data_IF_992222718697
#
_entry.id   IF_992222718697
#
_cell.length_a   1.000
_cell.length_b   1.000
_cell.length_c   1.000
_cell.angle_alpha   90.00
_cell.angle_beta   90.00
_cell.angle_gamma   90.00
#
_symmetry.space_group_name_H-M   'P 1'
#
loop_
_entity.id
_entity.type
_entity.pdbx_description
1 polymer ?
#
# COMPACT_ATOMS: atom_id res chain seq x y z
N UNK A 1 15.83 -7.81 -9.66
CA UNK A 1 15.55 -7.00 -11.19
C UNK A 1 14.46 -7.63 -11.24
N UNK A 2 14.12 -8.51 -11.33
CA UNK A 2 12.64 -9.23 -11.69
C UNK A 2 11.83 -8.66 -10.73
N UNK A 3 11.87 -8.60 -9.33
CA UNK A 3 10.71 -8.46 -8.20
C UNK A 3 10.37 -7.01 -8.48
N UNK A 4 11.31 -5.88 -9.55
CA UNK A 4 10.22 -4.66 -9.32
C UNK A 4 9.51 -4.43 -11.18
N UNK A 5 10.09 -5.45 -12.00
CA UNK A 5 9.62 -5.63 -13.04
C UNK A 5 8.30 -6.38 -12.77
N UNK A 6 8.24 -7.47 -12.33
CA UNK A 6 6.62 -7.99 -11.78
C UNK A 6 5.81 -7.24 -11.54
N UNK A 7 6.23 -6.36 -10.14
CA UNK A 7 5.45 -5.27 -9.75
C UNK A 7 4.41 -4.36 -10.65
N UNK A 8 5.60 -4.12 -11.53
CA UNK A 8 5.13 -3.14 -12.29
C UNK A 8 4.02 -3.20 -13.47
N UNK A 9 4.36 -5.09 -13.75
CA UNK A 9 3.53 -5.56 -14.26
C UNK A 9 2.21 -5.97 -13.69
N UNK A 10 2.24 -6.17 -12.40
CA UNK A 10 1.24 -6.51 -11.39
C UNK A 10 0.48 -5.06 -11.64
N UNK A 11 0.65 -4.13 -11.83
CA UNK A 11 -0.11 -2.69 -11.69
C UNK A 11 -0.57 -2.89 -12.92
N UNK A 12 -0.16 -2.73 -14.47
CA UNK A 12 -0.34 -2.25 -15.45
C UNK A 12 -0.92 -3.33 -16.19
N UNK A 13 -0.82 -4.63 -15.54
CA UNK A 13 -2.13 -5.53 -16.47
C UNK A 13 -2.95 -6.06 -15.66
N UNK A 14 -3.01 -6.31 -14.60
CA UNK A 14 -3.63 -6.49 -13.08
C UNK A 14 -4.45 -5.60 -12.35
N UNK A 15 -4.41 -4.03 -12.67
CA UNK A 15 -5.36 -3.40 -11.74
C UNK A 15 -5.81 -2.40 -13.29
N UNK A 16 -7.47 -2.20 -13.01
CA UNK A 16 -8.10 -1.36 -14.23
C UNK A 16 -7.35 0.32 -14.11
N UNK A 17 -7.00 0.11 -12.84
CA UNK A 17 -6.87 1.64 -12.46
C UNK A 17 -5.82 2.72 -13.28
N UNK A 18 -4.87 1.64 -13.55
CA UNK A 18 -3.42 1.78 -13.80
C UNK A 18 -3.17 1.62 -15.12
N UNK A 19 -4.31 0.67 -16.16
CA UNK A 19 -4.00 0.85 -17.40
C UNK A 19 -3.99 1.73 -18.22
N UNK A 20 -3.88 3.24 -18.23
CA UNK A 20 -4.05 4.07 -18.61
C UNK A 20 -2.54 4.32 -18.59
N UNK A 21 -2.14 4.31 -17.37
CA UNK A 21 -0.95 4.76 -16.53
C UNK A 21 0.35 4.39 -18.02
N UNK A 22 1.62 5.38 -17.91
CA UNK A 22 2.74 4.67 -18.16
C UNK A 22 3.69 3.65 -17.04
N UNK A 23 4.56 2.78 -17.30
CA UNK A 23 4.84 2.27 -16.43
C UNK A 23 6.47 3.05 -15.96
N UNK A 24 6.25 4.54 -16.36
CA UNK A 24 7.14 5.18 -15.58
C UNK A 24 6.90 5.77 -14.24
N UNK A 25 5.11 6.08 -14.62
CA UNK A 25 3.85 7.00 -13.93
C UNK A 25 3.89 6.02 -13.20
N UNK A 26 3.45 4.39 -12.93
CA UNK A 26 3.89 3.39 -11.85
C UNK A 26 5.25 3.50 -10.83
N UNK A 27 5.99 3.91 -11.82
CA UNK A 27 7.49 3.21 -11.38
C UNK A 27 7.66 4.53 -10.22
N UNK A 28 6.78 5.64 -10.91
CA UNK A 28 7.21 6.96 -9.95
C UNK A 28 6.29 6.97 -8.45
N UNK A 29 4.83 6.22 -9.03
CA UNK A 29 4.11 6.07 -7.60
C UNK A 29 4.60 5.15 -6.62
N UNK A 30 5.33 4.08 -7.05
CA UNK A 30 5.73 3.01 -6.08
C UNK A 30 7.19 3.50 -5.43
N UNK A 31 7.90 3.88 -6.39
CA UNK A 31 9.48 4.09 -5.89
C UNK A 31 9.84 4.66 -4.76
N UNK A 32 8.94 5.29 -4.01
CA UNK A 32 9.12 5.86 -2.57
C UNK A 32 9.23 4.47 -1.64
N UNK A 33 7.97 4.28 -2.00
CA UNK A 33 8.09 3.06 -0.92
C UNK A 33 9.14 1.64 -0.99
N UNK A 34 9.81 1.91 -2.22
CA UNK A 34 10.32 0.73 -2.64
C UNK A 34 11.97 1.56 -1.95
N UNK A 35 12.15 2.12 -1.82
CA UNK A 35 13.65 2.94 -1.82
C UNK A 35 13.53 3.19 -0.13
N UNK A 36 12.52 3.54 0.63
CA UNK A 36 12.53 3.30 2.05
C UNK A 36 12.12 1.57 2.89
N UNK A 37 11.86 0.60 1.97
CA UNK A 37 11.69 -0.63 2.46
C UNK A 37 10.61 -0.73 2.84
N UNK A 38 9.07 0.33 2.45
CA UNK A 38 8.15 -0.18 3.03
C UNK A 38 6.76 -0.73 2.39
N UNK A 39 7.46 -1.73 1.83
CA UNK A 39 6.74 -2.74 0.85
C UNK A 39 6.64 -4.09 1.26
N UNK A 40 5.91 -4.96 0.69
CA UNK A 40 5.76 -6.20 0.95
C UNK A 40 5.63 -6.61 -0.54
N UNK A 41 6.34 -7.57 -1.01
CA UNK A 41 5.72 -8.32 -1.89
C UNK A 41 5.21 -10.07 -1.93
N UNK A 42 4.02 -10.45 -2.41
CA UNK A 42 4.08 -11.95 -2.35
C UNK A 42 3.84 -12.60 -3.58
N UNK A 43 4.57 -13.71 -3.30
CA UNK A 43 5.15 -14.53 -4.93
C UNK A 43 5.04 -15.98 -4.01
N UNK A 44 4.48 -16.98 -5.38
CA UNK A 44 4.96 -18.39 -4.94
C UNK A 44 5.28 -18.79 -6.20
N UNK A 45 5.03 -20.51 -5.99
CA UNK A 45 5.81 -21.01 -7.69
C UNK A 45 5.30 -21.05 -8.56
N UNK A 46 3.91 -20.01 -9.06
CA UNK A 46 3.46 -18.95 -9.92
C UNK A 46 4.10 -17.33 -10.01
N UNK A 47 4.78 -17.20 -9.11
CA UNK A 47 5.55 -15.81 -9.25
C UNK A 47 4.80 -15.28 -8.37
N UNK A 48 4.99 -13.56 -8.91
CA UNK A 48 4.67 -12.37 -7.92
C UNK A 48 2.98 -12.51 -8.12
N UNK A 49 2.57 -12.22 -7.29
CA UNK A 49 0.81 -12.04 -7.01
C UNK A 49 0.42 -11.35 -6.28
N UNK A 50 0.87 -10.62 -5.38
CA UNK A 50 1.08 -9.65 -4.46
C UNK A 50 1.93 -8.43 -4.41
N UNK A 51 1.53 -7.27 -3.84
CA UNK A 51 2.08 -6.07 -3.72
C UNK A 51 0.79 -5.42 -2.81
N UNK A 52 2.11 -5.24 -1.62
CA UNK A 52 1.38 -3.73 -0.87
C UNK A 52 2.75 -2.33 -0.46
N UNK A 53 2.25 -1.19 -0.35
CA UNK A 53 3.15 -0.58 0.26
C UNK A 53 2.35 0.45 1.67
N UNK A 54 2.85 0.70 2.02
CA UNK A 54 2.51 2.31 3.05
C UNK A 54 3.86 3.05 3.34
N UNK A 55 3.34 4.15 4.31
CA UNK A 55 3.92 5.63 3.99
C UNK A 55 3.71 5.74 6.11
N UNK A 56 4.54 6.58 6.76
CA UNK A 56 4.24 6.93 7.60
C UNK A 56 3.93 8.74 7.69
N UNK A 57 3.07 9.21 7.57
CA UNK A 57 2.66 10.40 7.40
C UNK A 57 2.73 11.33 8.89
N UNK A 58 3.14 12.34 8.62
CA UNK A 58 3.00 13.59 9.63
C UNK A 58 1.21 13.94 9.41
N UNK A 59 0.81 14.56 10.14
CA UNK A 59 -0.43 15.48 9.92
C UNK A 59 -0.62 16.49 8.61
N UNK A 60 0.06 17.14 8.12
CA UNK A 60 0.42 17.55 7.68
C UNK A 60 0.20 17.25 5.83
N UNK A 61 0.75 15.92 5.98
CA UNK A 61 0.95 14.99 4.86
C UNK A 61 -0.11 14.29 4.76
N UNK A 62 -0.85 13.74 5.59
CA UNK A 62 -2.15 13.16 5.86
C UNK A 62 -3.09 14.32 5.31
N UNK A 63 -3.03 15.25 5.82
CA UNK A 63 -4.34 16.50 5.47
C UNK A 63 -3.96 16.59 3.91
N UNK A 64 -2.77 16.81 3.55
CA UNK A 64 -2.44 17.05 2.06
C UNK A 64 -3.24 15.56 1.26
N UNK A 65 -2.90 14.60 1.38
CA UNK A 65 -3.24 13.33 1.01
C UNK A 65 -4.50 12.89 0.78
N UNK A 66 -5.16 13.63 2.16
CA UNK A 66 -7.35 12.90 1.98
C UNK A 66 -7.72 14.13 1.12
N UNK A 67 -7.08 15.29 0.62
CA UNK A 67 -7.46 16.61 -0.20
C UNK A 67 -7.03 15.83 -1.72
N UNK A 68 -6.09 15.65 -2.15
CA UNK A 68 -5.06 15.41 -3.02
C UNK A 68 -4.97 14.09 -3.97
N UNK A 69 -4.61 13.07 -3.03
CA UNK A 69 -4.57 11.63 -3.21
C UNK A 69 -3.31 11.85 -3.86
N UNK A 70 -2.15 12.79 -3.62
CA UNK A 70 -0.72 12.95 -3.92
C UNK A 70 -0.06 12.74 -2.84
N UNK A 71 1.19 12.12 -2.63
CA UNK A 71 2.37 11.66 -2.13
C UNK A 71 3.51 12.17 -2.57
N UNK A 72 4.31 13.42 -2.10
CA UNK A 72 5.66 13.51 -2.57
C UNK A 72 6.42 12.93 -1.94
N UNK A 73 8.03 12.13 -2.22
CA UNK A 73 8.73 11.35 -1.69
C UNK A 73 8.86 11.61 -0.52
N UNK A 74 8.80 13.47 0.09
CA UNK A 74 9.43 13.45 1.20
C UNK A 74 7.94 12.62 2.75
N UNK A 75 6.93 13.00 1.71
CA UNK A 75 5.73 12.70 2.62
C UNK A 75 6.21 10.97 2.84
N UNK A 76 6.54 10.39 2.47
CA UNK A 76 6.41 8.67 2.31
C UNK A 76 6.92 8.53 3.86
N UNK A 77 7.76 8.83 4.55
CA UNK A 77 8.16 8.79 6.13
C UNK A 77 8.07 9.79 6.87
N UNK A 78 7.44 11.28 7.10
CA UNK A 78 7.37 12.36 7.66
C UNK A 78 6.86 12.27 8.74
N UNK A 79 6.00 11.41 9.40
CA UNK A 79 6.13 11.24 10.55
C UNK A 79 5.53 9.50 10.82
N UNK A 80 4.21 9.53 12.09
CA UNK A 80 3.95 7.84 12.37
C UNK A 80 2.30 7.54 12.23
N UNK A 81 1.55 8.45 11.54
CA UNK A 81 0.22 8.25 10.90
C UNK A 81 0.36 6.97 9.90
N UNK A 82 0.19 5.74 10.32
CA UNK A 82 0.41 4.84 9.12
C UNK A 82 -0.41 4.79 8.07
N UNK A 83 -0.46 5.02 6.74
CA UNK A 83 -1.25 4.56 5.97
C UNK A 83 -0.96 3.58 4.58
N UNK A 84 -1.74 2.50 4.52
CA UNK A 84 -1.57 1.60 3.35
C UNK A 84 -2.01 2.43 2.04
N UNK A 85 -1.12 2.35 1.28
CA UNK A 85 -0.96 3.05 0.14
C UNK A 85 -2.04 2.06 -1.26
N UNK A 86 -1.53 1.46 -1.40
CA UNK A 86 -2.03 0.46 -2.40
C UNK A 86 -2.15 -0.86 -1.74
N UNK A 87 -3.04 -1.92 -1.81
CA UNK A 87 -2.88 -3.05 -2.29
C UNK A 87 -3.36 -3.71 -3.44
N UNK A 88 -2.48 -4.77 -4.24
CA UNK A 88 -2.71 -4.96 -5.40
C UNK A 88 -2.77 -6.58 -4.92
N UNK A 89 -3.47 -7.16 -5.73
CA UNK A 89 -3.08 -9.05 -5.33
C UNK A 89 -4.51 -9.41 -6.66
N UNK A 90 -3.31 -9.84 -7.48
CA UNK A 90 -4.39 -11.33 -9.14
C UNK A 90 -5.34 -12.29 -8.35
N UNK A 91 -4.88 -12.87 -7.10
CA UNK A 91 -5.57 -13.76 -6.84
C UNK A 91 -5.82 -13.89 -5.20
N UNK A 92 -6.92 -14.72 -4.90
CA UNK A 92 -7.06 -15.00 -3.06
C UNK A 92 -5.91 -14.61 -2.62
N UNK A 93 -6.49 -13.38 -1.11
CA UNK A 93 -5.17 -12.91 -0.61
C UNK A 93 -5.32 -12.97 0.96
N UNK A 94 -6.28 -14.28 1.21
CA UNK A 94 -6.47 -14.26 2.90
C UNK A 94 -5.63 -14.38 3.45
N UNK A 95 -4.74 -15.00 3.09
CA UNK A 95 -3.79 -15.20 4.15
C UNK A 95 -2.63 -13.93 4.08
N UNK A 96 -2.79 -13.34 2.99
CA UNK A 96 -1.85 -12.35 3.17
C UNK A 96 -2.60 -10.97 4.11
N UNK A 97 -4.09 -11.16 4.38
CA UNK A 97 -4.83 -10.13 5.42
C UNK A 97 -4.40 -10.83 6.64
N UNK A 98 -4.08 -11.80 6.80
CA UNK A 98 -4.19 -12.59 8.15
C UNK A 98 -2.62 -12.31 8.42
N UNK A 99 -1.36 -12.31 7.16
CA UNK A 99 -0.16 -11.54 7.65
C UNK A 99 -0.25 -10.04 8.26
N UNK A 100 -1.18 -9.52 7.13
CA UNK A 100 -0.58 -8.09 7.89
C UNK A 100 -1.14 -7.78 9.06
N UNK A 101 -2.50 -8.09 9.55
CA UNK A 101 -3.12 -7.77 11.38
C UNK A 101 -1.22 -8.19 11.85
N UNK A 102 -1.11 -9.09 11.82
CA UNK A 102 0.05 -9.00 12.48
C UNK A 102 1.29 -8.87 12.49
N UNK A 103 1.75 -8.42 11.23
CA UNK A 103 2.62 -7.60 10.56
C UNK A 103 2.91 -5.91 10.92
N UNK A 104 1.88 -5.43 11.12
CA UNK A 104 1.46 -4.02 11.72
C UNK A 104 1.61 -4.32 12.84
N UNK A 105 1.66 -5.03 13.75
CA UNK A 105 1.20 -5.03 15.41
C UNK A 105 3.23 -5.46 15.88
N UNK A 106 3.66 -5.89 14.84
CA UNK A 106 5.06 -6.03 15.59
C UNK A 106 5.25 -4.60 15.10
N UNK A 107 5.32 -4.26 13.84
CA UNK A 107 6.23 -2.74 13.02
C UNK A 107 5.61 -1.54 14.32
N UNK A 108 4.22 -1.44 14.54
CA UNK A 108 3.74 -0.50 15.23
C UNK A 108 3.78 -0.45 16.71
N UNK A 109 3.83 -1.88 17.31
CA UNK A 109 3.06 -2.16 18.40
C UNK A 109 1.99 -1.81 18.40
N UNK A 110 0.58 -2.23 19.32
CA UNK A 110 -0.27 -2.68 19.87
C UNK A 110 -0.99 -0.76 19.85
N UNK A 111 -2.48 -0.96 19.63
CA UNK A 111 -3.22 0.23 20.22
C UNK A 111 -2.83 1.42 18.69
N UNK A 112 -2.22 0.83 17.87
CA UNK A 112 -1.88 2.07 16.59
C UNK A 112 -2.96 1.76 15.65
N UNK A 113 -2.81 3.03 14.79
CA UNK A 113 -4.15 2.60 13.86
C UNK A 113 -3.00 2.56 12.44
N UNK A 114 -3.85 1.76 11.64
CA UNK A 114 -3.49 1.54 9.77
C UNK A 114 -4.78 1.68 9.20
N UNK A 115 -4.32 2.87 8.17
CA UNK A 115 -5.91 3.59 7.45
C UNK A 115 -5.20 3.26 6.35
N UNK A 116 -6.73 3.09 5.50
CA UNK A 116 -6.90 3.40 3.75
C UNK A 116 -7.95 3.66 3.16
N UNK A 117 -7.59 4.30 1.97
CA UNK A 117 -8.73 4.44 1.24
C UNK A 117 -9.54 3.63 0.18
N UNK A 118 -10.63 2.98 0.49
CA UNK A 118 -11.30 2.66 -0.81
C UNK A 118 -11.56 3.70 -1.76
N UNK A 119 -11.24 3.03 -3.05
CA UNK A 119 -11.73 4.13 -3.94
C UNK A 119 -13.09 3.47 -4.78
N UNK A 120 -14.06 4.69 -5.14
CA UNK A 120 -14.92 4.13 -6.27
C UNK A 120 -14.28 3.63 -7.59
N UNK A 121 -14.77 3.02 -8.79
CA UNK A 121 -14.88 2.93 -9.69
C UNK A 121 -13.88 4.31 -10.46
N UNK A 122 -14.82 5.02 -10.61
CA UNK A 122 -14.71 6.70 -10.93
C UNK A 122 -13.47 7.04 -10.35
N UNK A 123 -12.76 6.38 -8.96
CA UNK A 123 -11.60 7.51 -8.36
C UNK A 123 -11.90 8.26 -7.12
N UNK A 124 -13.24 8.52 -7.31
CA UNK A 124 -13.94 9.00 -6.04
C UNK A 124 -13.48 8.31 -4.60
N UNK A 125 -13.53 8.86 -3.31
CA UNK A 125 -13.27 8.36 -1.88
C UNK A 125 -14.80 8.07 -2.13
N UNK A 126 -14.59 6.76 -2.13
CA UNK A 126 -16.04 5.77 -0.87
C UNK A 126 -16.25 5.57 0.23
N UNK A 127 -14.78 4.73 0.53
CA UNK A 127 -15.01 5.41 2.53
C UNK A 127 -13.19 5.41 2.66
N UNK A 128 -12.86 5.90 4.18
CA UNK A 128 -11.66 5.79 4.73
C UNK A 128 -11.99 4.64 5.64
N UNK A 129 -10.74 3.61 5.92
CA UNK A 129 -10.71 2.84 6.33
C UNK A 129 -10.09 2.88 7.44
N UNK A 130 -10.17 1.95 8.50
CA UNK A 130 -8.76 2.52 9.94
C UNK A 130 -9.24 0.82 10.55
N UNK A 131 -8.14 0.14 10.98
CA UNK A 131 -7.87 -0.71 11.65
C UNK A 131 -6.78 -0.31 12.89
N UNK A 132 -7.01 -0.75 14.16
CA UNK A 132 -6.17 -0.55 14.94
C UNK A 132 -5.84 -1.81 15.58
N UNK A 133 -4.51 -2.22 15.41
CA UNK A 133 -3.14 -3.43 16.24
C UNK A 133 -3.66 -3.77 17.22
N UNK A 134 -3.88 -4.94 17.64
CA UNK A 134 -4.06 -5.36 19.05
C UNK A 134 -3.24 -6.53 19.49
N UNK A 135 -2.84 -6.76 20.80
CA UNK A 135 -1.76 -7.74 21.11
C UNK A 135 -1.66 -9.51 20.77
N UNK A 136 -3.11 -9.72 20.62
CA UNK A 136 -3.49 -11.13 20.25
C UNK A 136 -4.83 -11.14 19.03
N UNK A 137 -3.68 -11.72 17.72
CA UNK A 137 -4.71 -11.60 16.51
C UNK A 137 -3.80 -13.15 16.52
N UNK A 138 -4.51 -14.24 17.13
CA UNK A 138 -4.81 -15.59 16.10
C UNK A 138 -6.40 -15.57 15.94
#
# INVERSE_FOLDING_TARGET
MDELLDTLELYKFHYPLWFENSLKEIFYHIYPSLTLGQYKVHADDNGLYGFRNWAFLSKEAETKYLETRELNFEDWNSGDRTWVIDTIFKRKHNDAMIFYKTFFTHLLGPGKPVQWLRLAPNGLIRSRMSITTKEHML
#
